data_IF_034183210300
#
_entry.id   IF_034183210300
#
_cell.length_a   1.000
_cell.length_b   1.000
_cell.length_c   1.000
_cell.angle_alpha   90.00
_cell.angle_beta   90.00
_cell.angle_gamma   90.00
#
_symmetry.space_group_name_H-M   'P 1'
#
loop_
_entity.id
_entity.type
_entity.pdbx_description
1 polymer ?
#
# COMPACT_ATOMS: atom_id res chain seq x y z
N UNK A 1 -11.12 -6.18 16.87
CA UNK A 1 -10.33 -6.79 17.69
C UNK A 1 -10.48 -6.65 19.57
N UNK A 2 -10.35 -7.25 20.26
CA UNK A 2 -10.65 -6.98 21.48
C UNK A 2 -9.16 -6.57 22.10
N UNK A 3 -8.99 -5.60 23.07
CA UNK A 3 -7.60 -5.23 23.32
C UNK A 3 -6.99 -6.28 24.12
N UNK A 4 -5.79 -6.87 24.16
CA UNK A 4 -4.87 -7.64 24.09
C UNK A 4 -4.61 -9.10 24.21
N UNK A 5 -5.52 -9.31 22.89
CA UNK A 5 -4.74 -11.05 22.27
C UNK A 5 -3.86 -10.50 21.33
N UNK A 6 -3.16 -12.01 21.31
CA UNK A 6 -1.61 -12.06 20.57
C UNK A 6 -1.80 -11.40 19.52
N UNK A 7 -2.46 -11.00 18.47
CA UNK A 7 -2.13 -10.15 17.64
C UNK A 7 -2.95 -9.08 17.38
N UNK A 8 -3.12 -8.41 18.77
CA UNK A 8 -3.64 -6.86 19.05
C UNK A 8 -1.80 -6.84 19.65
N UNK A 9 -0.90 -7.58 20.34
CA UNK A 9 0.44 -6.99 20.81
C UNK A 9 1.53 -7.33 19.60
N UNK A 10 1.03 -8.21 18.51
CA UNK A 10 1.85 -8.38 17.11
C UNK A 10 2.06 -7.00 16.67
N UNK A 11 0.54 -6.69 16.10
CA UNK A 11 0.69 -5.31 15.71
C UNK A 11 1.18 -3.66 16.58
N UNK A 12 0.92 -3.93 17.56
CA UNK A 12 1.70 -2.78 18.21
C UNK A 12 3.24 -3.20 18.41
N UNK A 13 3.73 -4.20 18.32
CA UNK A 13 4.70 -4.59 18.40
C UNK A 13 5.55 -3.77 17.22
N UNK A 14 4.76 -4.67 15.86
CA UNK A 14 5.16 -4.44 14.36
C UNK A 14 4.93 -2.38 14.20
N UNK A 15 3.94 -1.48 14.70
CA UNK A 15 4.09 -0.40 14.71
C UNK A 15 5.22 0.70 15.15
N UNK A 16 5.89 -0.34 16.37
CA UNK A 16 6.54 0.26 16.97
C UNK A 16 8.15 0.07 16.33
N UNK A 17 8.41 -1.39 15.99
CA UNK A 17 9.92 -1.15 14.85
C UNK A 17 9.62 -0.40 14.10
N UNK A 18 8.12 -0.14 13.25
CA UNK A 18 8.19 0.42 11.79
C UNK A 18 8.58 2.02 12.49
N UNK A 19 8.27 2.43 13.50
CA UNK A 19 8.36 3.77 14.21
C UNK A 19 9.72 4.07 14.63
N UNK A 20 10.68 3.59 14.77
CA UNK A 20 11.74 3.12 15.20
C UNK A 20 12.72 3.18 14.27
N UNK A 21 12.51 2.28 13.21
CA UNK A 21 12.88 2.35 11.76
C UNK A 21 12.82 3.81 11.42
N UNK A 22 11.18 4.14 10.94
CA UNK A 22 11.39 5.50 10.93
C UNK A 22 12.23 6.67 11.34
N UNK A 23 12.48 6.82 12.64
CA UNK A 23 13.32 7.51 13.35
C UNK A 23 14.93 7.53 12.99
N UNK A 24 15.00 6.32 12.49
CA UNK A 24 16.66 6.19 12.58
C UNK A 24 16.59 6.16 10.68
N UNK A 25 15.98 6.39 9.89
CA UNK A 25 16.27 6.73 8.67
C UNK A 25 16.34 8.67 8.39
N UNK A 26 15.89 9.40 9.24
CA UNK A 26 15.44 10.58 9.38
C UNK A 26 17.05 10.97 10.16
N UNK A 27 17.33 10.32 11.50
CA UNK A 27 18.63 10.48 12.05
C UNK A 27 19.67 10.56 10.91
N UNK A 28 19.89 9.39 10.25
CA UNK A 28 20.96 8.75 9.17
C UNK A 28 20.80 10.45 7.91
N UNK A 29 19.61 10.51 7.17
CA UNK A 29 19.47 11.42 6.28
C UNK A 29 19.86 12.87 6.80
N UNK A 30 19.87 13.36 8.23
CA UNK A 30 20.53 14.56 8.57
C UNK A 30 21.49 14.86 8.54
N UNK A 31 22.58 13.38 8.78
CA UNK A 31 23.97 13.28 9.06
C UNK A 31 24.80 13.96 7.66
N UNK A 32 23.82 14.00 6.72
CA UNK A 32 24.41 13.86 5.28
C UNK A 32 23.65 15.41 4.37
N UNK A 33 22.93 16.24 5.04
CA UNK A 33 22.78 17.40 4.21
C UNK A 33 23.15 19.01 4.86
N UNK A 34 23.66 19.41 4.32
CA UNK A 34 23.84 21.15 4.42
C UNK A 34 22.67 21.98 5.23
N UNK A 35 23.18 22.30 6.67
CA UNK A 35 22.00 23.07 7.18
C UNK A 35 21.94 24.58 6.51
N UNK A 36 21.11 25.06 5.61
CA UNK A 36 20.37 26.06 5.16
C UNK A 36 19.52 26.61 6.56
N UNK A 37 19.38 27.82 7.47
CA UNK A 37 18.32 27.93 8.55
C UNK A 37 17.69 28.90 8.14
N UNK A 38 16.73 29.29 7.92
CA UNK A 38 15.67 30.82 8.49
C UNK A 38 14.41 30.15 8.74
N UNK A 39 13.94 30.62 9.95
CA UNK A 39 12.86 30.88 10.97
C UNK A 39 11.30 30.68 9.88
N UNK A 40 10.89 29.71 10.68
CA UNK A 40 9.04 29.45 10.52
C UNK A 40 8.57 29.28 12.55
N UNK A 41 7.61 29.96 12.48
CA UNK A 41 7.30 29.87 14.19
C UNK A 41 6.59 28.79 14.30
N UNK A 42 7.19 28.15 15.41
CA UNK A 42 6.44 26.59 16.11
C UNK A 42 5.27 26.85 16.19
N UNK A 43 4.40 25.99 15.31
CA UNK A 43 2.99 25.22 15.38
C UNK A 43 2.92 23.72 15.16
N UNK A 44 2.84 22.83 15.94
CA UNK A 44 2.45 21.41 16.27
C UNK A 44 3.69 21.09 15.76
N UNK A 45 4.18 20.07 17.03
CA UNK A 45 4.62 19.13 17.20
C UNK A 45 4.92 18.04 15.89
N UNK A 46 5.28 18.16 14.43
CA UNK A 46 5.24 16.98 13.50
C UNK A 46 5.61 15.69 14.34
N UNK A 47 4.33 15.14 15.11
CA UNK A 47 4.06 13.59 14.97
C UNK A 47 4.27 12.98 14.11
N UNK A 48 5.27 12.69 13.48
CA UNK A 48 6.26 11.58 12.33
C UNK A 48 4.64 10.46 12.21
N UNK A 49 3.81 10.58 11.80
CA UNK A 49 3.09 9.59 11.53
C UNK A 49 3.36 8.56 10.55
N UNK A 50 2.77 7.29 10.69
CA UNK A 50 3.42 6.11 9.59
C UNK A 50 2.65 6.10 8.63
N UNK A 51 2.81 6.12 7.64
CA UNK A 51 2.18 6.29 6.47
C UNK A 51 2.73 4.23 5.79
N UNK A 52 1.14 3.56 5.70
CA UNK A 52 1.95 2.17 5.10
C UNK A 52 0.42 1.88 3.68
N UNK A 53 1.37 1.39 3.05
CA UNK A 53 0.45 1.19 1.80
C UNK A 53 -0.11 -0.28 1.66
N UNK A 54 -1.40 -0.39 1.52
CA UNK A 54 -1.42 -1.95 1.10
C UNK A 54 -2.22 -2.37 -0.80
N UNK A 55 -1.87 -3.21 -0.84
CA UNK A 55 -2.05 -3.92 -1.95
C UNK A 55 -2.34 -5.09 -2.15
N UNK A 56 -3.51 -5.22 -2.68
CA UNK A 56 -4.00 -6.22 -2.58
C UNK A 56 -3.95 -6.90 -4.10
N UNK A 57 -4.34 -8.37 -3.66
CA UNK A 57 -4.61 -8.80 -5.26
C UNK A 57 -6.26 -8.49 -5.65
N UNK A 58 -6.15 -8.34 -6.87
CA UNK A 58 -7.26 -7.85 -7.40
C UNK A 58 -9.09 -8.98 -7.70
N UNK A 59 -8.83 -9.75 -6.43
CA UNK A 59 -9.91 -10.55 -6.23
C UNK A 59 -10.51 -10.30 -4.95
N UNK A 60 -12.00 -10.63 -5.02
CA UNK A 60 -12.56 -9.98 -3.94
C UNK A 60 -12.26 -10.59 -2.52
N UNK A 61 -12.19 -12.14 -2.58
CA UNK A 61 -11.25 -12.47 -0.94
C UNK A 61 -9.92 -12.60 -0.67
N UNK A 62 -9.70 -11.47 -1.46
CA UNK A 62 -7.82 -10.97 -0.86
C UNK A 62 -8.09 -8.92 -0.75
N UNK A 63 -8.54 -8.80 -1.57
CA UNK A 63 -9.01 -7.36 -1.48
C UNK A 63 -10.14 -6.89 -0.26
N UNK A 64 -11.44 -7.43 0.00
CA UNK A 64 -11.66 -7.18 1.56
C UNK A 64 -11.29 -7.53 2.71
N UNK A 65 -10.76 -8.95 3.02
CA UNK A 65 -9.66 -8.98 4.01
C UNK A 65 -8.35 -8.31 4.16
N UNK A 66 -7.77 -7.50 3.16
CA UNK A 66 -6.83 -6.37 3.06
C UNK A 66 -7.28 -5.18 3.69
N UNK A 67 -8.63 -4.92 3.66
CA UNK A 67 -9.19 -3.66 3.64
C UNK A 67 -9.49 -3.64 5.07
N UNK A 68 -9.96 -4.76 5.62
CA UNK A 68 -10.17 -5.01 6.99
C UNK A 68 -9.12 -5.16 8.06
N UNK A 69 -7.75 -5.33 7.31
CA UNK A 69 -6.97 -5.57 8.06
C UNK A 69 -6.36 -3.63 8.00
N UNK A 70 -6.42 -2.92 7.02
CA UNK A 70 -5.94 -1.87 6.42
C UNK A 70 -6.62 -0.96 8.14
N UNK A 71 -8.35 -1.28 8.40
CA UNK A 71 -8.72 -0.55 8.87
C UNK A 71 -8.39 -0.38 10.64
N UNK A 72 -7.64 -1.79 11.06
CA UNK A 72 -7.08 -2.12 12.47
C UNK A 72 -6.01 -0.96 12.39
N UNK A 73 -5.21 -0.27 11.02
CA UNK A 73 -3.98 0.08 11.30
C UNK A 73 -4.52 1.61 11.71
N UNK A 74 -5.47 1.65 10.56
CA UNK A 74 -6.56 3.35 10.14
C UNK A 74 -6.66 3.73 11.56
N UNK A 75 -7.72 2.71 12.50
CA UNK A 75 -7.90 2.88 13.28
C UNK A 75 -7.15 3.41 14.78
N UNK A 76 -5.82 3.27 14.51
CA UNK A 76 -4.77 3.34 15.45
C UNK A 76 -4.16 4.78 15.07
N UNK A 77 -4.68 5.68 14.10
CA UNK A 77 -4.30 7.00 13.99
C UNK A 77 -2.44 6.75 12.68
N UNK A 78 -2.67 5.60 12.43
CA UNK A 78 -1.52 4.84 10.87
C UNK A 78 -2.36 5.75 9.66
N UNK A 79 -1.37 6.35 8.99
CA UNK A 79 -1.75 7.11 7.21
C UNK A 79 -1.84 5.93 6.85
N UNK A 80 -3.14 5.56 6.10
CA UNK A 80 -3.00 4.24 5.14
C UNK A 80 -3.52 4.30 3.60
N UNK A 81 -3.13 4.11 2.70
CA UNK A 81 -2.84 3.86 1.42
C UNK A 81 -3.70 2.57 0.79
N UNK A 82 -4.89 2.47 0.28
CA UNK A 82 -4.92 1.65 -0.58
C UNK A 82 -4.49 1.52 -2.38
N UNK A 83 -3.79 0.84 -2.49
CA UNK A 83 -3.45 0.81 -4.23
C UNK A 83 -4.32 -0.27 -4.66
N UNK A 84 -4.96 0.13 -6.06
CA UNK A 84 -6.13 -0.59 -6.34
C UNK A 84 -6.34 -0.41 -7.97
N UNK A 85 -7.12 -0.69 -8.96
CA UNK A 85 -7.47 -0.26 -10.12
C UNK A 85 -9.15 0.26 -10.20
N UNK A 86 -8.96 0.94 -11.67
CA UNK A 86 -10.43 1.74 -11.32
C UNK A 86 -11.67 0.76 -11.27
N UNK A 87 -12.03 -0.57 -11.77
CA UNK A 87 -12.70 -1.17 -11.26
C UNK A 87 -13.10 -1.79 -10.60
N UNK A 88 -11.82 -2.47 -9.67
CA UNK A 88 -11.78 -2.93 -8.11
C UNK A 88 -12.11 -1.63 -6.94
N UNK A 89 -11.70 -0.64 -7.25
CA UNK A 89 -12.13 0.62 -6.43
C UNK A 89 -13.71 0.84 -6.37
N UNK A 90 -14.62 0.34 -7.19
CA UNK A 90 -15.77 0.37 -6.94
C UNK A 90 -16.07 -0.62 -6.27
N UNK A 91 -15.41 -1.55 -5.63
CA UNK A 91 -15.56 -3.12 -4.79
C UNK A 91 -14.90 -2.47 -3.62
N UNK A 92 -14.39 -1.79 -3.76
CA UNK A 92 -13.30 -1.25 -2.29
C UNK A 92 -14.24 0.16 -1.61
N UNK A 93 -14.64 0.87 -2.16
CA UNK A 93 -15.42 2.37 -1.55
C UNK A 93 -16.26 2.17 -0.90
N UNK A 94 -16.82 1.15 -0.80
CA UNK A 94 -18.12 0.84 0.38
C UNK A 94 -17.92 0.46 2.01
N UNK A 95 -16.08 0.07 1.48
CA UNK A 95 -16.01 -0.51 2.60
C UNK A 95 -15.51 0.06 3.55
N UNK A 96 -14.63 1.46 3.24
CA UNK A 96 -13.75 2.41 3.60
C UNK A 96 -14.13 3.90 4.02
N UNK A 97 -13.85 4.50 4.64
CA UNK A 97 -14.55 5.91 4.82
C UNK A 97 -13.08 7.25 4.83
N UNK A 98 -13.44 8.58 4.81
CA UNK A 98 -11.92 9.35 4.79
C UNK A 98 -11.35 9.45 5.77
N UNK A 99 -10.85 8.51 6.11
CA UNK A 99 -9.60 7.79 7.20
C UNK A 99 -8.70 7.07 6.16
N UNK A 100 -8.98 6.96 4.67
CA UNK A 100 -8.17 5.75 3.74
C UNK A 100 -8.08 6.90 2.79
N UNK A 101 -6.69 6.96 2.18
CA UNK A 101 -6.13 6.90 0.55
C UNK A 101 -6.37 6.15 -0.15
N UNK A 102 -7.51 6.15 -1.45
CA UNK A 102 -7.17 5.23 -2.44
C UNK A 102 -6.39 6.05 -3.57
N UNK A 103 -5.88 5.22 -3.96
CA UNK A 103 -4.84 5.38 -5.12
C UNK A 103 -4.91 4.57 -6.20
N UNK A 104 -5.06 4.90 -7.58
CA UNK A 104 -5.76 3.97 -8.69
C UNK A 104 -4.90 4.32 -9.75
N UNK A 105 -4.67 2.96 -9.83
CA UNK A 105 -3.18 2.65 -11.25
C UNK A 105 -4.20 2.30 -12.35
N UNK A 106 -3.44 2.05 -13.31
CA UNK A 106 -4.35 1.70 -14.83
C UNK A 106 -3.99 0.21 -14.91
N UNK A 107 -4.75 -0.69 -14.77
CA UNK A 107 -4.68 -1.98 -15.46
C UNK A 107 -4.73 -2.04 -16.76
N UNK A 108 -3.56 -2.32 -17.13
CA UNK A 108 -3.78 -2.58 -18.93
C UNK A 108 -4.38 -3.67 -19.66
N UNK A 109 -5.87 -3.85 -19.48
CA UNK A 109 -6.24 -5.28 -19.66
C UNK A 109 -6.34 -5.24 -21.31
N UNK A 110 -7.00 -4.45 -21.93
CA UNK A 110 -6.98 -4.48 -23.69
C UNK A 110 -5.57 -4.58 -24.35
N UNK A 111 -4.46 -4.62 -23.80
CA UNK A 111 -2.72 -5.02 -24.01
C UNK A 111 -2.44 -5.78 -24.01
N UNK A 112 -3.53 -7.22 -22.87
CA UNK A 112 -3.39 -8.38 -22.84
C UNK A 112 -4.94 -8.93 -23.59
N UNK A 113 -5.73 -8.74 -24.36
CA UNK A 113 -6.52 -9.21 -24.89
C UNK A 113 -7.87 -9.84 -23.79
N UNK A 114 -7.73 -8.93 -22.90
CA UNK A 114 -8.95 -9.07 -22.13
C UNK A 114 -9.93 -7.97 -22.18
N UNK A 115 -11.35 -8.33 -22.04
CA UNK A 115 -11.97 -7.20 -22.20
C UNK A 115 -12.23 -5.94 -21.45
N UNK A 116 -12.07 -5.07 -21.79
CA UNK A 116 -12.21 -4.01 -21.38
C UNK A 116 -13.32 -3.70 -20.02
N UNK A 117 -12.63 -3.53 -18.85
CA UNK A 117 -13.06 -3.52 -17.17
C UNK A 117 -12.91 -4.68 -16.96
N UNK A 118 -12.02 -5.96 -17.47
CA UNK A 118 -11.68 -7.08 -16.51
C UNK A 118 -10.35 -6.85 -15.98
N UNK A 119 -10.36 -6.28 -14.56
CA UNK A 119 -9.41 -5.82 -13.85
C UNK A 119 -9.82 -6.97 -13.35
N UNK A 120 -10.66 -7.51 -12.39
CA UNK A 120 -10.91 -8.35 -11.38
C UNK A 120 -11.10 -9.95 -11.58
N UNK A 121 -10.10 -10.58 -10.73
CA UNK A 121 -9.88 -12.12 -11.20
C UNK A 121 -11.44 -12.78 -11.23
N UNK A 122 -12.49 -12.39 -10.46
CA UNK A 122 -13.33 -12.96 -10.80
C UNK A 122 -14.72 -12.55 -12.12
N UNK A 123 -14.19 -11.77 -12.81
CA UNK A 123 -14.72 -11.82 -13.96
C UNK A 123 -14.24 -12.79 -15.04
N UNK A 124 -13.22 -13.42 -14.84
CA UNK A 124 -12.06 -14.64 -15.20
C UNK A 124 -12.68 -16.04 -15.26
N UNK A 125 -13.13 -16.54 -15.85
CA UNK A 125 -14.38 -18.31 -16.52
C UNK A 125 -12.93 -19.24 -17.27
N UNK A 126 -12.49 -18.60 -17.71
CA UNK A 126 -11.29 -19.82 -18.80
C UNK A 126 -10.10 -19.68 -18.42
N UNK A 127 -9.61 -20.94 -18.89
CA UNK A 127 -7.87 -20.97 -18.25
C UNK A 127 -7.30 -20.02 -19.11
N UNK A 128 -7.36 -20.01 -20.90
CA UNK A 128 -6.88 -18.79 -21.45
C UNK A 128 -6.78 -17.58 -20.75
N UNK A 129 -7.60 -17.13 -20.49
CA UNK A 129 -8.15 -15.55 -19.43
C UNK A 129 -7.40 -15.87 -18.92
N UNK A 130 -7.27 -16.73 -17.55
CA UNK A 130 -6.67 -16.39 -16.28
C UNK A 130 -4.95 -16.05 -16.71
N UNK A 131 -4.38 -17.04 -17.52
CA UNK A 131 -2.93 -16.49 -18.55
C UNK A 131 -2.92 -15.45 -18.71
N UNK A 132 -3.88 -14.71 -20.07
CA UNK A 132 -3.67 -13.56 -19.99
C UNK A 132 -4.09 -12.59 -19.05
N UNK A 133 -5.18 -12.77 -17.65
CA UNK A 133 -5.36 -12.34 -16.47
C UNK A 133 -3.90 -11.63 -15.93
N UNK A 134 -2.73 -12.78 -15.75
CA UNK A 134 -1.32 -12.63 -14.75
C UNK A 134 -0.29 -11.78 -15.69
N UNK A 135 -0.22 -12.14 -17.13
CA UNK A 135 0.24 -11.30 -18.24
C UNK A 135 0.67 -10.22 -17.11
N UNK A 136 -0.58 -8.81 -17.60
CA UNK A 136 -0.05 -7.77 -16.67
C UNK A 136 0.44 -7.30 -15.62
N UNK A 137 -0.01 -8.25 -14.59
CA UNK A 137 0.44 -7.85 -12.95
C UNK A 137 1.94 -7.85 -13.16
N UNK A 138 3.00 -8.12 -14.46
CA UNK A 138 4.36 -7.48 -14.42
C UNK A 138 4.06 -6.06 -14.72
N UNK A 139 3.25 -5.61 -15.81
CA UNK A 139 3.23 -4.06 -16.26
C UNK A 139 2.68 -2.91 -15.18
N UNK A 140 2.17 -3.97 -14.08
CA UNK A 140 2.01 -3.54 -12.87
C UNK A 140 3.14 -2.35 -11.90
N UNK A 141 3.96 -2.99 -12.42
CA UNK A 141 5.47 -3.21 -11.99
C UNK A 141 6.18 -1.47 -11.73
N UNK A 142 5.83 -1.00 -12.75
CA UNK A 142 6.42 0.67 -13.05
C UNK A 142 5.23 1.81 -12.16
N UNK A 143 4.15 1.40 -12.40
CA UNK A 143 3.35 2.24 -11.43
C UNK A 143 3.56 2.05 -10.20
N UNK A 144 3.37 0.66 -9.54
CA UNK A 144 4.20 0.56 -8.27
C UNK A 144 5.07 1.47 -8.20
N UNK A 145 6.07 1.73 -8.47
CA UNK A 145 7.68 1.74 -8.52
C UNK A 145 7.34 3.29 -8.73
N UNK A 146 6.26 4.08 -9.38
CA UNK A 146 5.90 5.61 -9.45
C UNK A 146 5.29 6.07 -7.93
N UNK A 147 4.52 5.01 -7.59
CA UNK A 147 3.48 5.11 -6.28
C UNK A 147 4.52 5.22 -5.34
N UNK A 148 5.07 4.31 -4.76
CA UNK A 148 6.56 4.05 -4.15
C UNK A 148 6.92 5.90 -3.60
N UNK A 149 7.68 6.13 -5.09
CA UNK A 149 8.10 7.48 -5.07
C UNK A 149 7.59 8.84 -4.44
N UNK A 150 6.10 8.53 -5.23
CA UNK A 150 5.10 9.76 -4.72
C UNK A 150 4.91 9.63 -3.25
N UNK A 151 4.57 8.61 -2.99
CA UNK A 151 3.40 8.42 -2.11
C UNK A 151 4.61 8.76 -0.51
N UNK A 152 5.62 7.79 -1.09
CA UNK A 152 6.68 7.24 -0.17
C UNK A 152 6.50 7.04 1.35
N UNK A 153 5.74 5.57 0.96
CA UNK A 153 4.98 4.77 2.23
C UNK A 153 6.41 4.21 2.95
N UNK A 154 6.11 4.39 4.76
CA UNK A 154 7.01 4.03 5.41
C UNK A 154 7.11 1.81 5.37
N UNK A 155 5.92 1.63 5.21
CA UNK A 155 5.85 0.26 5.01
C UNK A 155 4.74 -0.17 3.50
N UNK A 156 5.00 -1.79 3.12
CA UNK A 156 3.75 -2.29 2.55
C UNK A 156 3.90 -3.38 2.97
N UNK A 157 2.39 -3.70 2.65
CA UNK A 157 1.52 -4.71 2.93
C UNK A 157 1.05 -5.13 1.64
N UNK A 158 1.27 -6.13 0.98
CA UNK A 158 1.27 -6.76 -0.56
C UNK A 158 0.67 -8.09 -0.75
N UNK A 159 -0.13 -8.61 -1.71
CA UNK A 159 -0.36 -9.80 -1.57
C UNK A 159 0.84 -11.16 -2.40
N UNK A 160 0.63 -12.15 -2.05
CA UNK A 160 1.32 -13.09 -2.39
C UNK A 160 1.31 -13.63 -3.79
N UNK A 161 0.34 -13.13 -4.73
CA UNK A 161 0.38 -12.60 -6.11
C UNK A 161 0.93 -11.93 -6.75
N UNK A 162 1.16 -10.75 -6.30
CA UNK A 162 2.28 -9.74 -7.03
C UNK A 162 4.04 -10.03 -6.15
N UNK A 163 4.18 -10.98 -6.20
CA UNK A 163 5.48 -11.07 -5.95
C UNK A 163 6.68 -10.48 -6.08
N UNK A 164 7.12 -9.57 -7.14
CA UNK A 164 7.62 -8.62 -7.38
C UNK A 164 7.60 -7.75 -6.67
N UNK A 165 6.68 -7.44 -5.88
CA UNK A 165 6.66 -5.93 -5.47
C UNK A 165 7.37 -6.17 -3.84
N UNK A 166 7.77 -7.13 -3.64
CA UNK A 166 8.71 -7.33 -2.66
C UNK A 166 10.17 -6.73 -3.47
N UNK A 167 10.54 -7.18 -4.56
CA UNK A 167 12.09 -6.60 -4.95
C UNK A 167 11.98 -5.16 -4.95
N UNK A 168 10.56 -4.18 -5.85
CA UNK A 168 10.32 -2.73 -6.02
C UNK A 168 11.19 -2.22 -4.70
N UNK A 169 9.80 -2.65 -3.23
CA UNK A 169 9.97 -2.00 -2.10
C UNK A 169 11.68 -2.65 -1.66
N UNK A 170 11.84 -3.53 -1.60
CA UNK A 170 13.20 -3.73 -1.13
C UNK A 170 14.35 -2.74 -1.85
N UNK A 171 14.50 -2.43 -3.03
CA UNK A 171 15.42 -1.72 -4.12
C UNK A 171 15.09 -0.11 -3.31
N UNK A 172 13.87 0.38 -2.41
CA UNK A 172 13.63 1.55 -1.97
C UNK A 172 13.76 1.33 -0.71
N UNK A 173 14.27 0.52 -0.25
CA UNK A 173 14.51 0.82 1.26
C UNK A 173 13.43 0.66 2.24
N UNK A 174 12.38 0.31 1.47
CA UNK A 174 10.78 0.16 2.11
C UNK A 174 10.27 -1.27 2.52
N UNK A 175 10.27 -1.47 3.92
CA UNK A 175 9.93 -2.84 4.75
C UNK A 175 8.67 -3.67 3.99
#
# INVERSE_FOLDING_TARGET
MEKGGSSYEEIVKLMKELMDLKKNVVKSTAHNGVLLSSHYPAMISEASHLHMLFFPFMAPGHMLPMVDMAKIFAARGICVTILTTPANATIIHPSIDDSFHLHIIHFPSVMFSLPSECENRSLIFGQDQLINFFKPLSSLCHSFDYVLRDSSPDCIVTDLFLPWTYYVATTRGIP
#
